data_IF_970500879934
#
_entry.id   IF_970500879934
#
_cell.length_a   1.000
_cell.length_b   1.000
_cell.length_c   1.000
_cell.angle_alpha   90.00
_cell.angle_beta   90.00
_cell.angle_gamma   90.00
#
_symmetry.space_group_name_H-M   'P 1'
#
loop_
_entity.id
_entity.type
_entity.pdbx_description
1 polymer ?
#
# COMPACT_ATOMS: atom_id res chain seq x y z
N UNK A 1 14.41 3.08 2.79
CA UNK A 1 14.97 4.10 3.48
C UNK A 1 14.17 4.31 4.56
N UNK A 2 15.03 4.76 5.60
CA UNK A 2 14.00 4.97 7.08
C UNK A 2 14.35 6.08 6.50
N UNK A 3 12.79 6.71 7.64
CA UNK A 3 12.07 8.19 8.03
C UNK A 3 12.13 8.12 9.73
N UNK A 4 12.82 9.39 10.36
CA UNK A 4 12.34 9.36 11.97
C UNK A 4 11.12 10.01 11.55
N UNK A 5 10.12 9.87 12.25
CA UNK A 5 8.63 9.86 12.56
C UNK A 5 8.98 11.26 13.50
N UNK A 6 9.81 11.07 14.79
CA UNK A 6 9.68 12.00 16.06
C UNK A 6 11.48 12.72 15.29
N UNK A 7 11.06 14.16 15.66
CA UNK A 7 12.27 15.40 15.59
C UNK A 7 12.81 15.54 16.86
N UNK A 8 12.18 14.88 17.83
CA UNK A 8 12.89 15.06 19.51
C UNK A 8 12.78 13.36 20.05
N UNK A 9 13.22 13.42 21.56
CA UNK A 9 13.51 11.93 21.85
C UNK A 9 12.03 11.89 22.65
N UNK A 10 11.43 10.58 22.48
CA UNK A 10 10.33 10.30 23.12
C UNK A 10 10.97 9.90 24.63
N UNK A 11 10.06 10.32 25.64
CA UNK A 11 10.22 10.31 26.74
C UNK A 11 9.16 8.91 27.67
N UNK A 12 8.96 8.26 26.52
CA UNK A 12 7.91 7.11 27.24
C UNK A 12 8.23 5.98 26.69
N UNK A 13 8.31 4.86 26.95
CA UNK A 13 8.51 3.44 25.92
C UNK A 13 7.08 3.17 25.16
N UNK A 14 6.44 4.05 25.06
CA UNK A 14 4.96 3.67 24.20
C UNK A 14 4.94 4.85 23.51
N UNK A 15 4.70 4.47 22.08
CA UNK A 15 4.48 5.24 20.80
C UNK A 15 3.32 4.95 20.16
N UNK A 16 2.45 5.55 19.74
CA UNK A 16 1.34 5.50 19.09
C UNK A 16 1.72 6.06 17.27
N UNK A 17 1.04 5.31 16.60
CA UNK A 17 1.27 5.58 15.03
C UNK A 17 -0.09 5.02 14.11
N UNK A 18 -0.27 6.40 13.19
CA UNK A 18 -1.42 5.81 11.90
C UNK A 18 -0.71 6.19 11.08
N UNK A 19 -1.35 5.06 10.41
CA UNK A 19 -0.56 4.45 8.52
C UNK A 19 -1.76 4.93 8.02
N UNK A 20 -1.08 5.50 6.62
CA UNK A 20 -2.13 5.63 5.47
C UNK A 20 -2.40 3.74 5.03
N UNK A 21 -3.51 3.09 4.64
CA UNK A 21 -3.42 1.99 3.84
C UNK A 21 -3.78 2.14 2.39
N UNK A 22 -4.10 2.77 2.01
CA UNK A 22 -4.07 3.60 0.72
C UNK A 22 -2.76 3.82 0.11
N UNK A 23 -1.20 2.92 0.47
CA UNK A 23 -0.15 3.27 -0.18
C UNK A 23 -0.02 1.36 -1.13
N UNK A 24 1.33 1.68 -1.98
CA UNK A 24 1.70 0.69 -2.79
C UNK A 24 2.17 -0.68 -1.95
N UNK A 25 2.61 -0.62 -0.95
CA UNK A 25 3.42 -1.69 0.07
C UNK A 25 2.42 -2.43 1.15
N UNK A 26 2.93 -3.52 1.07
CA UNK A 26 1.89 -4.53 1.95
C UNK A 26 2.49 -4.48 3.75
N UNK A 27 3.86 -3.94 3.67
CA UNK A 27 4.51 -4.24 4.55
C UNK A 27 5.16 -2.85 5.24
N UNK A 28 5.38 -2.66 7.06
CA UNK A 28 5.99 -1.51 7.28
C UNK A 28 6.75 -1.88 8.29
N UNK A 29 7.91 -1.07 8.39
CA UNK A 29 9.25 -1.10 9.03
C UNK A 29 9.34 -0.66 10.39
N UNK A 30 9.65 -0.55 11.82
CA UNK A 30 9.69 0.11 12.38
C UNK A 30 11.36 -0.20 13.32
N UNK A 31 12.22 0.81 13.73
CA UNK A 31 13.28 0.32 14.51
C UNK A 31 13.21 1.71 15.81
N UNK A 32 13.72 1.43 16.65
CA UNK A 32 13.99 2.77 17.50
C UNK A 32 15.51 2.91 18.37
N UNK A 33 15.96 3.53 18.42
CA UNK A 33 17.05 4.12 19.23
C UNK A 33 16.80 4.64 20.20
N UNK A 34 17.38 4.91 21.61
CA UNK A 34 17.80 5.72 22.52
C UNK A 34 18.99 6.38 21.96
N UNK A 35 18.53 7.53 22.96
CA UNK A 35 19.51 9.24 22.99
C UNK A 35 19.42 9.37 24.71
N UNK A 36 21.17 10.02 24.48
CA UNK A 36 20.97 10.20 25.76
C UNK A 36 21.27 11.76 26.50
N UNK A 37 21.74 12.54 26.95
CA UNK A 37 21.87 14.03 27.24
C UNK A 37 22.49 14.59 26.47
N UNK A 38 23.88 13.92 25.77
CA UNK A 38 24.24 14.48 24.88
C UNK A 38 24.17 14.32 23.62
N UNK A 39 23.17 13.68 23.20
CA UNK A 39 23.07 13.50 21.80
C UNK A 39 23.24 12.44 21.33
N UNK A 40 24.08 11.42 21.70
CA UNK A 40 24.34 10.29 21.34
C UNK A 40 23.47 9.10 21.11
N UNK A 41 23.48 9.03 19.92
CA UNK A 41 22.07 7.70 19.81
C UNK A 41 23.11 6.35 19.93
N UNK A 42 21.88 5.57 20.58
CA UNK A 42 22.25 4.19 20.25
C UNK A 42 22.62 3.47 19.23
N UNK A 43 22.66 1.86 18.90
CA UNK A 43 22.27 1.16 17.71
C UNK A 43 21.20 0.91 17.94
N UNK A 44 20.35 0.87 16.54
CA UNK A 44 18.75 0.40 16.31
C UNK A 44 18.51 -0.69 17.04
N UNK A 45 17.42 -1.31 17.11
CA UNK A 45 16.97 -2.14 17.45
C UNK A 45 16.58 -2.83 16.61
N UNK A 46 16.27 -4.44 17.03
CA UNK A 46 15.82 -5.43 15.42
C UNK A 46 14.44 -4.67 15.05
N UNK A 47 14.37 -5.16 13.75
CA UNK A 47 13.52 -4.62 13.26
C UNK A 47 11.88 -4.89 13.30
N UNK A 48 10.91 -3.98 13.93
CA UNK A 48 9.71 -4.43 13.96
C UNK A 48 8.92 -4.42 12.36
N UNK A 49 8.76 -5.60 11.68
CA UNK A 49 7.76 -5.71 10.78
C UNK A 49 6.20 -5.85 11.16
N UNK A 50 5.44 -5.01 10.52
CA UNK A 50 4.47 -5.18 10.55
C UNK A 50 3.79 -5.39 9.03
N UNK A 51 3.01 -6.42 9.25
CA UNK A 51 2.15 -6.53 7.55
C UNK A 51 0.45 -5.70 7.88
N UNK A 52 0.47 -5.14 6.84
CA UNK A 52 -0.74 -4.43 6.78
C UNK A 52 -2.20 -5.16 6.46
N UNK A 53 -3.20 -4.72 6.79
CA UNK A 53 -4.82 -5.45 6.36
C UNK A 53 -5.14 -5.37 5.28
N UNK A 54 -5.39 -6.04 4.15
CA UNK A 54 -5.59 -5.83 3.13
C UNK A 54 -7.03 -5.39 3.32
N UNK A 55 -7.05 -3.92 2.41
CA UNK A 55 -8.36 -3.05 2.28
C UNK A 55 -8.58 -2.20 1.34
N UNK A 56 -7.51 -2.07 0.68
CA UNK A 56 -7.62 -1.09 -0.89
C UNK A 56 -7.92 -1.95 -1.82
N UNK A 57 -9.35 -1.83 -2.09
CA UNK A 57 -9.62 -2.40 -3.70
C UNK A 57 -8.97 -2.22 -4.78
N UNK A 58 -8.47 -3.54 -5.68
CA UNK A 58 -7.76 -3.01 -6.86
C UNK A 58 -8.31 -2.06 -7.42
N UNK A 59 -7.85 -1.28 -8.34
CA UNK A 59 -7.94 -0.49 -9.38
C UNK A 59 -8.54 -0.88 -10.21
N UNK A 60 -10.05 -0.48 -10.96
CA UNK A 60 -10.98 -1.06 -11.79
C UNK A 60 -9.67 -0.97 -13.08
N UNK A 61 -9.50 -2.26 -14.08
CA UNK A 61 -9.77 -2.46 -15.19
C UNK A 61 -10.16 -1.00 -16.29
N UNK A 62 -9.17 -0.43 -16.90
CA UNK A 62 -9.42 0.68 -18.47
C UNK A 62 -9.76 0.09 -19.31
N UNK A 63 -10.69 0.22 -20.17
CA UNK A 63 -10.76 -0.10 -21.41
C UNK A 63 -9.95 0.83 -22.35
N UNK A 64 -9.62 -0.16 -23.42
CA UNK A 64 -8.26 1.32 -24.35
C UNK A 64 -8.90 0.49 -25.80
N UNK A 65 -9.67 -0.70 -26.00
CA UNK A 65 -10.06 -0.31 -27.08
C UNK A 65 -11.21 -1.11 -27.70
N UNK A 66 -11.90 -1.65 -28.62
CA UNK A 66 -13.54 -1.86 -29.25
C UNK A 66 -13.53 -2.62 -30.55
N UNK A 67 -13.63 -3.65 -31.10
CA UNK A 67 -14.32 -3.79 -32.43
C UNK A 67 -14.85 -4.78 -33.00
N UNK A 68 -16.12 -4.66 -33.46
CA UNK A 68 -17.24 -4.83 -33.82
C UNK A 68 -16.64 -5.71 -34.99
N UNK A 69 -16.84 -7.40 -34.65
CA UNK A 69 -16.35 -8.27 -35.80
C UNK A 69 -17.60 -9.06 -36.47
N UNK A 70 -18.23 -8.83 -37.16
CA UNK A 70 -19.75 -9.91 -37.01
C UNK A 70 -20.64 -9.20 -36.78
N UNK A 71 -21.04 -10.77 -36.11
CA UNK A 71 -21.81 -10.83 -34.49
C UNK A 71 -20.91 -11.04 -33.30
N UNK A 72 -19.59 -10.38 -33.21
CA UNK A 72 -19.59 -10.46 -31.77
C UNK A 72 -18.68 -8.92 -31.59
N UNK A 73 -18.69 -8.78 -30.63
CA UNK A 73 -17.97 -7.31 -29.99
C UNK A 73 -16.15 -7.94 -29.08
N UNK A 74 -15.54 -7.03 -29.72
CA UNK A 74 -13.99 -7.87 -29.35
C UNK A 74 -13.35 -6.58 -27.86
N UNK A 75 -13.25 -6.46 -27.10
CA UNK A 75 -13.34 -5.41 -25.74
C UNK A 75 -11.66 -5.52 -25.57
N UNK A 76 -11.26 -4.54 -25.70
CA UNK A 76 -9.57 -4.85 -24.95
C UNK A 76 -9.27 -3.56 -23.40
N UNK A 77 -8.59 -4.11 -22.89
CA UNK A 77 -8.73 -2.80 -21.53
C UNK A 77 -7.49 -3.24 -20.58
N UNK A 78 -7.12 -2.21 -20.29
CA UNK A 78 -5.69 -2.72 -19.08
C UNK A 78 -6.15 -2.90 -17.89
N UNK A 79 -5.69 -4.43 -17.55
CA UNK A 79 -5.34 -4.91 -15.84
C UNK A 79 -5.56 -3.60 -15.04
N UNK A 80 -5.83 -3.93 -13.91
CA UNK A 80 -5.42 -3.53 -12.63
C UNK A 80 -3.89 -3.66 -12.20
N UNK A 81 -3.27 -3.19 -11.71
CA UNK A 81 -1.79 -3.39 -11.56
C UNK A 81 -1.58 -3.98 -9.97
N UNK A 82 -2.58 -3.95 -9.56
CA UNK A 82 -3.03 -5.00 -8.01
C UNK A 82 -2.91 -6.74 -8.96
N UNK A 83 -2.10 -7.31 -7.57
CA UNK A 83 -1.42 -8.41 -7.62
C UNK A 83 -2.86 -9.64 -7.52
N UNK A 84 -3.21 -9.11 -6.32
CA UNK A 84 -4.74 -9.66 -5.67
C UNK A 84 -6.04 -9.73 -6.65
N UNK A 85 -6.11 -9.26 -7.69
CA UNK A 85 -7.23 -9.51 -8.37
C UNK A 85 -8.00 -10.52 -8.72
N UNK A 86 -9.07 -10.96 -7.73
CA UNK A 86 -9.39 -12.48 -8.66
C UNK A 86 -10.89 -12.71 -9.26
N UNK A 87 -11.17 -11.35 -9.79
CA UNK A 87 -11.92 -11.28 -11.13
C UNK A 87 -12.56 -10.16 -11.86
N UNK A 88 -12.76 -9.88 -13.26
CA UNK A 88 -13.19 -8.93 -13.63
C UNK A 88 -14.96 -9.05 -13.49
N UNK A 89 -15.72 -8.21 -13.37
CA UNK A 89 -17.02 -8.33 -14.02
C UNK A 89 -17.63 -7.11 -14.72
N UNK A 90 -17.73 -7.96 -16.49
CA UNK A 90 -18.30 -6.91 -17.43
C UNK A 90 -20.16 -7.14 -17.17
N UNK A 91 -20.40 -5.55 -17.07
CA UNK A 91 -21.66 -5.61 -16.95
C UNK A 91 -22.04 -4.88 -18.36
N UNK A 92 -22.90 -5.18 -19.55
CA UNK A 92 -24.27 -4.51 -20.32
C UNK A 92 -25.34 -4.06 -20.03
N UNK A 93 -25.82 -2.73 -20.31
CA UNK A 93 -26.63 -2.06 -20.31
C UNK A 93 -27.59 -2.49 -21.24
N UNK A 94 -29.05 -3.12 -20.81
CA UNK A 94 -29.78 -2.99 -21.56
C UNK A 94 -30.53 -2.43 -21.68
N UNK A 95 -31.33 -1.79 -22.46
CA UNK A 95 -31.81 -0.54 -23.52
C UNK A 95 -33.33 -1.37 -23.29
#
# INVERSE_FOLDING_TARGET
MYKSLLGYPHKTNIFYDSISLQTHTEEIYYRISAVDFRSNYSEYSDVLELKKPDKVPPSPPTFYDFKFRKNKIQLAWYPSDAKDVVAYLLYKKMG
#
